data_IF_187258027036
#
_entry.id   IF_187258027036
#
_cell.length_a   1.000
_cell.length_b   1.000
_cell.length_c   1.000
_cell.angle_alpha   90.00
_cell.angle_beta   90.00
_cell.angle_gamma   90.00
#
_symmetry.space_group_name_H-M   'P 1'
#
loop_
_entity.id
_entity.type
_entity.pdbx_description
1 polymer ?
#
# COMPACT_ATOMS: atom_id res chain seq x y z
N UNK A 1 -16.81 -17.87 -4.96
CA UNK A 1 -15.99 -17.81 -3.30
C UNK A 1 -15.50 -15.87 -3.29
N UNK A 2 -15.90 -15.62 -2.17
CA UNK A 2 -16.07 -14.41 -1.66
C UNK A 2 -14.08 -14.55 -1.31
N UNK A 3 -13.21 -14.01 -2.11
CA UNK A 3 -12.09 -13.92 -1.68
C UNK A 3 -11.85 -13.57 -0.28
N UNK A 4 -11.07 -14.38 1.17
CA UNK A 4 -11.13 -14.24 2.61
C UNK A 4 -10.21 -13.00 2.69
N UNK A 5 -10.15 -11.97 1.78
CA UNK A 5 -8.95 -10.94 1.89
C UNK A 5 -8.91 -9.97 0.97
N UNK A 6 -10.49 -9.56 1.09
CA UNK A 6 -10.86 -8.43 0.75
C UNK A 6 -10.24 -6.78 1.30
N UNK A 7 -9.86 -6.14 0.65
CA UNK A 7 -9.71 -4.52 1.76
C UNK A 7 -9.00 -3.63 0.67
N UNK A 8 -8.71 -2.26 0.79
CA UNK A 8 -8.08 -1.81 0.04
C UNK A 8 -6.38 -1.71 0.14
N UNK A 9 -6.05 -1.71 -0.85
CA UNK A 9 -4.25 -2.25 -1.41
C UNK A 9 -3.71 -1.10 -1.67
N UNK A 10 -2.26 -0.86 -0.78
CA UNK A 10 -1.78 0.12 -1.18
C UNK A 10 -0.78 -0.97 -2.02
N UNK A 11 -0.17 -0.73 -2.83
CA UNK A 11 0.22 -1.48 -3.95
C UNK A 11 1.58 -0.64 -4.51
N UNK A 12 2.35 -1.40 -4.82
CA UNK A 12 3.83 -1.01 -5.92
C UNK A 12 2.87 -0.43 -7.03
N UNK A 13 3.33 1.03 -8.14
CA UNK A 13 3.01 1.77 -8.95
C UNK A 13 2.23 0.78 -10.10
N UNK A 14 3.73 -0.29 -10.51
CA UNK A 14 3.54 -1.03 -11.54
C UNK A 14 2.13 -2.31 -11.60
N UNK A 15 1.62 -2.47 -10.88
CA UNK A 15 1.17 -3.82 -10.63
C UNK A 15 -0.33 -3.04 -10.19
N UNK A 16 -0.57 -1.90 -9.98
CA UNK A 16 -2.15 -0.92 -10.04
C UNK A 16 -3.06 -1.61 -10.90
N UNK A 17 -2.61 -1.51 -12.18
CA UNK A 17 -3.66 -2.14 -13.67
C UNK A 17 -3.53 -3.47 -13.47
N UNK A 18 -2.75 -4.49 -13.45
CA UNK A 18 -2.66 -5.96 -13.02
C UNK A 18 -3.98 -5.88 -11.88
N UNK A 19 -3.70 -5.44 -10.64
CA UNK A 19 -4.79 -5.69 -9.96
C UNK A 19 -6.17 -5.50 -10.12
N UNK A 20 -6.20 -4.05 -10.70
CA UNK A 20 -8.08 -3.76 -10.75
C UNK A 20 -8.32 -5.06 -11.80
N UNK A 21 -7.36 -5.41 -12.93
CA UNK A 21 -7.69 -6.68 -13.76
C UNK A 21 -8.44 -7.57 -12.42
N UNK A 22 -7.28 -8.45 -11.60
CA UNK A 22 -7.53 -9.42 -11.18
C UNK A 22 -8.61 -9.20 -9.53
N UNK A 23 -8.46 -8.06 -9.02
CA UNK A 23 -9.40 -7.78 -7.79
C UNK A 23 -10.38 -6.69 -8.33
N UNK A 24 -11.32 -6.46 -9.14
CA UNK A 24 -11.97 -5.72 -9.55
C UNK A 24 -12.89 -4.62 -7.95
N UNK A 25 -13.34 -5.82 -7.18
CA UNK A 25 -13.83 -5.29 -5.69
C UNK A 25 -12.70 -4.73 -5.37
N UNK A 26 -12.11 -4.99 -4.96
CA UNK A 26 -10.72 -4.38 -3.75
C UNK A 26 -10.11 -3.00 -4.86
N UNK A 27 -10.01 -1.96 -3.84
CA UNK A 27 -9.10 -0.50 -4.15
C UNK A 27 -8.15 -0.72 -4.30
N UNK A 28 -7.19 0.00 -5.28
CA UNK A 28 -5.76 -0.01 -5.23
C UNK A 28 -5.45 1.49 -4.84
N UNK A 29 -4.40 1.60 -4.49
CA UNK A 29 -3.78 3.08 -3.72
C UNK A 29 -3.26 3.73 -4.91
N UNK A 30 -2.59 3.18 -5.91
CA UNK A 30 -2.01 3.84 -7.47
C UNK A 30 -2.41 2.96 -8.76
N UNK A 31 -2.29 3.68 -9.92
CA UNK A 31 -2.37 2.79 -10.80
C UNK A 31 -1.62 3.68 -12.18
N UNK A 32 -1.07 3.36 -13.09
CA UNK A 32 -0.12 3.84 -14.12
C UNK A 32 -1.10 5.15 -14.38
N UNK A 33 -2.25 5.37 -14.47
CA UNK A 33 -3.52 6.60 -14.82
C UNK A 33 -3.24 7.58 -14.34
N UNK A 34 -3.04 7.48 -12.49
CA UNK A 34 -2.80 8.53 -11.84
C UNK A 34 -1.98 9.42 -11.58
N UNK A 35 -1.14 9.52 -12.24
CA UNK A 35 0.01 10.57 -11.70
C UNK A 35 0.03 12.03 -11.73
N UNK A 36 -0.49 12.46 -12.69
CA UNK A 36 -1.07 14.19 -12.84
C UNK A 36 -2.64 14.10 -12.16
N UNK A 37 -3.29 13.84 -11.72
CA UNK A 37 -4.68 14.08 -10.83
C UNK A 37 -4.59 14.93 -10.19
N UNK A 38 -5.37 15.94 -9.81
CA UNK A 38 -5.54 16.77 -8.91
C UNK A 38 -6.05 16.08 -7.74
N UNK A 39 -5.05 16.43 -6.46
CA UNK A 39 -6.05 16.13 -5.18
C UNK A 39 -6.38 17.85 -4.62
N UNK A 40 -7.47 17.19 -3.60
CA UNK A 40 -7.36 18.38 -2.38
C UNK A 40 -6.49 19.30 -2.15
N UNK A 41 -5.30 18.24 -1.57
CA UNK A 41 -4.30 18.26 -0.65
C UNK A 41 -3.17 19.22 -2.08
N UNK A 42 -3.59 19.34 -2.98
CA UNK A 42 -2.33 20.08 -4.08
C UNK A 42 -1.32 19.01 -4.40
N UNK A 43 -1.42 17.56 -3.61
CA UNK A 43 -0.39 16.51 -4.45
C UNK A 43 -0.65 15.85 -5.40
N UNK A 44 -0.16 15.42 -6.23
CA UNK A 44 -0.75 13.77 -7.11
C UNK A 44 -0.68 12.86 -6.14
N UNK A 45 -1.09 11.60 -6.74
CA UNK A 45 -1.70 10.62 -6.09
C UNK A 45 -0.25 9.78 -6.22
N UNK A 46 0.48 10.18 -7.01
CA UNK A 46 1.93 9.61 -7.27
C UNK A 46 2.95 10.26 -6.29
N UNK A 47 2.66 11.26 -5.60
CA UNK A 47 3.25 12.07 -5.11
C UNK A 47 2.92 11.35 -3.18
N UNK A 48 1.52 11.45 -2.87
CA UNK A 48 1.01 10.99 -1.90
C UNK A 48 1.87 9.05 -1.72
N UNK A 49 1.71 8.69 -3.33
CA UNK A 49 2.62 7.27 -3.17
C UNK A 49 4.04 7.39 -2.44
N UNK A 50 4.73 7.99 -3.11
CA UNK A 50 5.89 8.23 -3.00
C UNK A 50 6.58 8.63 -1.26
N UNK A 51 5.58 9.44 -0.55
CA UNK A 51 6.06 10.00 0.63
C UNK A 51 5.03 8.80 1.42
N UNK A 52 4.60 7.93 1.41
CA UNK A 52 4.42 6.97 1.92
C UNK A 52 4.99 5.88 1.69
N UNK A 53 5.61 5.72 1.12
CA UNK A 53 6.11 4.53 0.41
C UNK A 53 7.92 4.50 1.11
N UNK A 54 8.65 5.71 1.03
CA UNK A 54 9.83 6.28 1.89
C UNK A 54 9.43 6.84 3.65
N UNK A 55 8.21 5.92 3.89
CA UNK A 55 7.90 6.06 5.06
C UNK A 55 8.19 7.79 5.68
N UNK A 56 8.04 8.61 4.71
CA UNK A 56 7.68 10.17 5.42
C UNK A 56 7.09 10.17 6.77
N UNK A 57 7.27 11.81 7.36
CA UNK A 57 6.42 11.91 8.71
C UNK A 57 4.69 12.01 8.17
N UNK A 58 3.89 11.13 9.21
CA UNK A 58 2.83 10.93 8.78
C UNK A 58 2.32 9.62 7.44
N UNK A 59 3.25 8.92 7.50
CA UNK A 59 3.14 8.19 6.18
C UNK A 59 1.66 6.90 6.90
N UNK A 60 1.85 6.63 8.05
CA UNK A 60 1.15 5.48 8.84
C UNK A 60 0.06 5.82 8.81
N UNK A 61 -0.37 7.19 9.02
CA UNK A 61 -1.57 7.82 9.81
C UNK A 61 -2.44 8.30 7.75
N UNK A 62 -1.52 8.53 7.21
CA UNK A 62 -2.01 8.42 6.17
C UNK A 62 -2.63 6.97 5.68
N UNK A 63 -1.95 6.26 5.52
CA UNK A 63 -2.59 4.65 5.20
C UNK A 63 -3.54 4.24 5.96
N UNK A 64 -4.31 5.07 7.21
CA UNK A 64 -4.93 4.51 7.75
C UNK A 64 -6.27 5.52 7.47
N UNK A 65 -6.26 6.64 6.97
CA UNK A 65 -7.04 7.59 6.92
C UNK A 65 -7.31 6.92 5.19
N UNK A 66 -6.69 6.58 4.26
CA UNK A 66 -7.12 5.90 3.40
C UNK A 66 -7.44 4.60 3.06
N UNK A 67 -7.73 4.18 4.71
CA UNK A 67 -8.52 2.55 4.81
C UNK A 67 -7.68 1.62 4.46
N UNK A 68 -6.37 1.49 4.61
CA UNK A 68 -5.65 0.35 3.27
C UNK A 68 -5.78 -0.30 4.64
N UNK A 69 -6.02 -1.91 3.89
CA UNK A 69 -6.10 -3.15 4.69
C UNK A 69 -5.13 -4.13 4.27
N UNK A 70 -4.22 -3.60 2.97
CA UNK A 70 -2.95 -4.14 2.59
C UNK A 70 -2.13 -3.71 2.29
N UNK A 71 -0.76 -4.20 2.54
CA UNK A 71 0.57 -3.36 1.57
C UNK A 71 1.10 -4.31 0.57
N UNK A 72 1.19 -4.33 -0.92
CA UNK A 72 1.62 -4.85 -1.65
C UNK A 72 3.33 -4.18 -1.99
N UNK A 73 4.42 -4.21 -1.78
CA UNK A 73 5.58 -3.36 -2.19
C UNK A 73 6.89 -4.82 -2.33
N UNK A 74 7.67 -4.09 -2.79
CA UNK A 74 8.89 -5.02 -3.25
C UNK A 74 9.66 -4.61 -2.28
N UNK A 75 10.31 -5.98 -1.43
CA UNK A 75 11.37 -5.90 -0.80
C UNK A 75 12.40 -5.14 -1.04
N UNK A 76 13.21 -4.37 0.23
CA UNK A 76 14.22 -3.57 0.26
C UNK A 76 13.73 -1.96 0.26
N UNK A 77 12.57 -1.86 -0.25
CA UNK A 77 11.51 -0.25 0.00
C UNK A 77 12.16 0.10 1.35
N UNK A 78 12.33 1.19 1.82
CA UNK A 78 11.66 1.92 2.76
C UNK A 78 10.87 1.41 3.79
N UNK A 79 9.99 1.33 3.44
CA UNK A 79 9.10 1.04 4.02
C UNK A 79 9.04 -0.43 4.62
N UNK A 80 9.41 -1.26 3.73
CA UNK A 80 10.01 -2.57 3.81
C UNK A 80 10.97 -2.83 5.05
N UNK A 81 11.58 -2.44 4.96
CA UNK A 81 12.44 -1.80 5.43
C UNK A 81 12.49 -1.03 7.25
N UNK A 82 11.57 -0.26 7.06
CA UNK A 82 10.82 -0.36 8.37
C UNK A 82 10.31 -1.08 8.99
N UNK A 83 9.40 -1.75 8.22
CA UNK A 83 8.31 -2.84 9.06
C UNK A 83 9.29 -4.11 8.73
N UNK A 84 9.65 -4.33 8.47
CA UNK A 84 10.23 -6.07 8.82
C UNK A 84 10.77 -5.99 10.21
N UNK A 85 11.70 -5.12 10.66
CA UNK A 85 12.29 -4.98 12.22
C UNK A 85 10.93 -5.12 13.27
N UNK A 86 10.35 -4.76 13.41
CA UNK A 86 8.48 -4.61 13.98
C UNK A 86 7.56 -4.03 13.37
N UNK A 87 6.70 -5.17 12.70
CA UNK A 87 5.72 -4.82 12.16
C UNK A 87 4.48 -4.46 13.06
N UNK A 88 4.32 -5.45 14.16
CA UNK A 88 3.24 -5.30 15.49
C UNK A 88 3.12 -3.49 15.72
N UNK A 89 4.40 -3.09 15.98
CA UNK A 89 4.78 -1.74 16.34
C UNK A 89 3.87 -1.03 15.42
N UNK A 90 3.93 -0.97 14.54
CA UNK A 90 2.89 -0.39 13.68
C UNK A 90 1.43 -0.44 12.96
N UNK A 91 1.24 -1.52 13.59
CA UNK A 91 -0.18 -2.17 13.55
C UNK A 91 -0.36 -2.99 12.29
N UNK A 92 1.04 -3.67 11.36
CA UNK A 92 1.19 -4.62 10.43
C UNK A 92 1.55 -5.51 10.88
N UNK A 93 1.08 -6.83 10.17
CA UNK A 93 1.37 -8.34 10.11
C UNK A 93 2.36 -8.85 8.60
N UNK A 94 3.32 -9.04 8.54
CA UNK A 94 3.80 -9.56 7.35
C UNK A 94 3.11 -10.83 7.24
N UNK A 95 2.47 -11.09 6.20
CA UNK A 95 2.02 -12.62 5.59
C UNK A 95 2.20 -12.82 4.22
N UNK A 96 3.21 -12.68 3.69
CA UNK A 96 4.30 -12.70 2.12
C UNK A 96 5.35 -12.60 2.34
N UNK A 97 6.35 -13.25 2.15
CA UNK A 97 7.91 -12.45 1.67
C UNK A 97 8.38 -13.80 0.22
N UNK A 98 8.45 -12.91 -1.03
CA UNK A 98 9.94 -14.19 -1.93
C UNK A 98 10.91 -12.61 -2.05
N UNK A 99 11.11 -12.97 -3.12
CA UNK A 99 12.15 -11.80 -3.74
C UNK A 99 12.11 -11.02 -4.78
N UNK A 100 10.78 -11.04 -5.18
CA UNK A 100 10.01 -9.97 -5.26
C UNK A 100 8.77 -9.16 -5.17
N UNK A 101 8.08 -9.31 -4.00
CA UNK A 101 7.28 -8.67 -3.13
C UNK A 101 6.92 -9.50 -1.27
N UNK A 102 6.77 -8.50 -1.17
CA UNK A 102 6.15 -8.73 0.70
C UNK A 102 5.34 -7.89 0.28
N UNK A 103 4.22 -8.57 1.80
CA UNK A 103 2.66 -8.81 2.07
C UNK A 103 2.72 -7.79 2.81
N UNK A 104 2.18 -7.08 3.66
CA UNK A 104 1.75 -6.76 5.30
C UNK A 104 0.07 -6.13 5.11
N UNK A 105 -0.44 -7.19 6.36
CA UNK A 105 -2.01 -6.79 6.52
C UNK A 105 -2.02 -6.05 7.59
N UNK A 106 -2.64 -4.82 7.67
CA UNK A 106 -3.37 -4.58 9.37
C UNK A 106 -3.50 -4.93 10.05
N UNK A 107 -3.19 -4.88 11.09
CA UNK A 107 -3.72 -5.92 12.68
C UNK A 107 -5.25 -5.39 13.46
N UNK A 108 -5.08 -3.83 13.20
CA UNK A 108 -6.05 -3.14 13.88
C UNK A 108 -6.54 -1.58 13.42
N UNK A 109 -8.02 -1.86 13.53
CA UNK A 109 -8.27 -0.87 12.25
C UNK A 109 -8.52 0.53 13.25
#
# INVERSE_FOLDING_TARGET
MKSQASGNIFNRYEWGGFLIWQLPQDKVFVDGRMPAWPTSSGKSPYTIFLEILQTQPGWNESLKEYGIDWILINPGTFMDLLLKDDPPKYGWEEKYRDEISVVYRRVEK
#
